data_IF_443576016339
#
_entry.id   IF_443576016339
#
_cell.length_a   1.000
_cell.length_b   1.000
_cell.length_c   1.000
_cell.angle_alpha   90.00
_cell.angle_beta   90.00
_cell.angle_gamma   90.00
#
_symmetry.space_group_name_H-M   'P 1'
#
loop_
_entity.id
_entity.type
_entity.pdbx_description
1 polymer ?
#
# COMPACT_ATOMS: atom_id res chain seq x y z
N UNK A 1 -13.55 10.29 -16.85
CA UNK A 1 -11.94 9.71 -16.45
C UNK A 1 -11.47 9.69 -18.00
N UNK A 2 -10.17 10.57 -17.79
CA UNK A 2 -9.34 10.11 -18.81
C UNK A 2 -7.82 9.06 -19.09
N UNK A 3 -7.43 8.62 -19.73
CA UNK A 3 -5.96 7.75 -20.29
C UNK A 3 -5.37 8.46 -20.84
N UNK A 4 -3.67 8.39 -20.50
CA UNK A 4 -2.85 8.75 -21.13
C UNK A 4 -2.31 7.44 -21.55
N UNK A 5 -2.07 6.77 -22.46
CA UNK A 5 -0.94 5.94 -22.94
C UNK A 5 0.33 5.81 -23.57
N UNK A 6 1.49 5.39 -22.66
CA UNK A 6 2.81 5.65 -23.60
C UNK A 6 2.60 4.24 -24.26
N UNK A 7 3.25 4.09 -25.37
CA UNK A 7 3.17 2.95 -25.95
C UNK A 7 4.29 2.61 -27.35
N UNK A 8 5.19 1.86 -26.53
CA UNK A 8 6.09 0.82 -26.82
C UNK A 8 6.15 -0.66 -27.46
N UNK A 9 5.31 -0.53 -28.37
CA UNK A 9 4.34 -1.41 -28.85
C UNK A 9 4.45 -1.90 -30.37
N UNK A 10 5.58 -2.96 -30.73
CA UNK A 10 5.77 -2.75 -32.38
C UNK A 10 4.08 -3.48 -33.22
N UNK A 11 3.69 -4.22 -32.65
CA UNK A 11 2.40 -4.76 -33.46
C UNK A 11 1.90 -3.60 -33.73
N UNK A 12 0.78 -2.89 -34.29
CA UNK A 12 -0.09 -2.78 -35.32
C UNK A 12 -2.05 -2.83 -34.84
N UNK A 13 -1.42 -4.28 -34.87
CA UNK A 13 -3.12 -5.23 -33.60
C UNK A 13 -3.14 -4.64 -32.78
N UNK A 14 -2.22 -4.78 -31.88
CA UNK A 14 -2.16 -4.37 -30.33
C UNK A 14 -2.36 -3.05 -30.01
N UNK A 15 -1.51 -2.30 -31.03
CA UNK A 15 -1.89 -0.83 -30.69
C UNK A 15 -3.54 -0.35 -30.97
N UNK A 16 -3.78 -0.85 -31.99
CA UNK A 16 -5.39 -1.08 -32.59
C UNK A 16 -6.23 -1.57 -31.29
N UNK A 17 -5.95 -2.64 -30.57
CA UNK A 17 -6.65 -3.47 -29.24
C UNK A 17 -6.69 -2.53 -28.01
N UNK A 18 -5.52 -1.84 -28.11
CA UNK A 18 -5.23 -0.79 -26.77
C UNK A 18 -6.03 0.18 -27.01
N UNK A 19 -6.31 0.68 -28.02
CA UNK A 19 -7.12 2.34 -28.34
C UNK A 19 -8.94 1.66 -28.30
N UNK A 20 -9.09 0.53 -28.76
CA UNK A 20 -10.39 0.34 -28.30
C UNK A 20 -10.72 -0.16 -27.32
N UNK A 21 -9.98 -1.05 -26.25
CA UNK A 21 -10.42 -1.32 -24.93
C UNK A 21 -10.49 -0.28 -24.24
N UNK A 22 -8.76 0.55 -24.30
CA UNK A 22 -9.10 1.51 -23.55
C UNK A 22 -10.35 2.82 -23.40
N UNK A 23 -10.42 3.08 -24.89
CA UNK A 23 -12.02 3.67 -25.42
C UNK A 23 -12.84 3.33 -24.60
N UNK A 24 -13.30 2.15 -24.33
CA UNK A 24 -14.21 1.21 -23.55
C UNK A 24 -14.90 2.07 -22.08
N UNK A 25 -13.37 2.16 -21.51
CA UNK A 25 -13.62 2.49 -19.78
C UNK A 25 -12.72 4.16 -19.83
N UNK A 26 -12.91 4.76 -20.85
CA UNK A 26 -11.89 6.08 -20.48
C UNK A 26 -12.93 7.32 -21.40
N UNK A 27 -13.06 8.35 -21.44
CA UNK A 27 -14.15 9.21 -22.15
C UNK A 27 -13.22 9.63 -23.36
N UNK A 28 -11.65 10.26 -22.49
CA UNK A 28 -10.62 10.10 -23.37
C UNK A 28 -9.59 9.59 -23.17
N UNK A 29 -8.97 9.15 -24.52
CA UNK A 29 -7.97 8.66 -24.58
C UNK A 29 -7.09 9.31 -25.65
N UNK A 30 -6.04 9.90 -25.10
CA UNK A 30 -4.32 9.83 -25.45
C UNK A 30 -3.51 8.62 -25.62
N UNK A 31 -2.97 8.81 -26.63
CA UNK A 31 -2.07 7.48 -27.25
C UNK A 31 -0.79 8.30 -27.89
N UNK A 32 0.13 8.00 -27.16
CA UNK A 32 1.29 8.64 -27.87
C UNK A 32 2.31 7.28 -27.89
N UNK A 33 2.85 7.07 -29.26
CA UNK A 33 3.59 6.53 -29.60
C UNK A 33 5.03 6.45 -29.33
N UNK A 34 5.74 6.02 -28.88
CA UNK A 34 7.49 5.62 -28.06
C UNK A 34 8.01 4.70 -28.78
N UNK A 35 7.77 3.69 -29.49
CA UNK A 35 8.63 3.24 -30.65
C UNK A 35 9.66 2.89 -31.21
N UNK A 36 9.02 4.98 -31.78
CA UNK A 36 10.28 4.68 -33.27
C UNK A 36 11.33 5.45 -33.48
N UNK A 37 11.99 6.28 -31.84
CA UNK A 37 13.24 6.51 -31.46
C UNK A 37 13.99 6.70 -30.67
N UNK A 38 15.52 6.43 -30.60
CA UNK A 38 16.63 6.87 -29.83
C UNK A 38 16.51 8.08 -29.03
N UNK A 39 15.84 9.26 -29.86
CA UNK A 39 15.41 10.70 -29.21
C UNK A 39 14.13 10.96 -28.85
N UNK A 40 13.41 9.79 -29.12
CA UNK A 40 12.16 10.11 -28.48
C UNK A 40 11.50 9.16 -27.70
N UNK A 41 12.95 8.54 -26.74
CA UNK A 41 12.11 7.62 -25.00
C UNK A 41 10.90 8.23 -24.29
N UNK A 42 10.67 7.26 -23.58
CA UNK A 42 9.86 7.61 -22.74
C UNK A 42 9.59 8.56 -21.68
N UNK A 43 11.34 9.50 -21.31
CA UNK A 43 11.47 10.22 -20.86
C UNK A 43 11.18 11.67 -21.99
N UNK A 44 11.34 11.53 -23.29
CA UNK A 44 11.45 12.75 -23.85
C UNK A 44 10.06 12.71 -24.11
N UNK A 45 9.43 11.63 -24.36
CA UNK A 45 7.75 12.15 -24.55
C UNK A 45 6.83 12.81 -23.42
N UNK A 46 7.38 12.18 -22.27
CA UNK A 46 6.78 12.76 -20.38
C UNK A 46 7.11 14.10 -20.88
N UNK A 47 8.41 14.85 -21.14
CA UNK A 47 8.75 15.80 -20.58
C UNK A 47 8.68 16.68 -21.54
N UNK A 48 8.06 16.38 -23.24
CA UNK A 48 7.41 17.34 -23.68
C UNK A 48 5.76 17.15 -23.71
N UNK A 49 5.00 16.46 -23.24
CA UNK A 49 3.52 16.43 -22.66
C UNK A 49 3.47 17.09 -20.96
N UNK A 50 4.48 16.78 -20.31
CA UNK A 50 4.30 17.41 -19.31
C UNK A 50 5.14 18.71 -18.33
N UNK A 51 6.39 18.60 -18.92
CA UNK A 51 7.42 19.89 -18.77
C UNK A 51 7.58 20.39 -19.78
N UNK A 52 7.28 21.94 -19.52
CA UNK A 52 7.74 22.76 -19.85
C UNK A 52 8.78 22.69 -20.62
N UNK A 53 9.88 23.03 -21.82
CA UNK A 53 10.89 23.36 -22.50
C UNK A 53 12.23 23.11 -21.58
N UNK A 54 13.37 22.85 -21.80
CA UNK A 54 14.47 22.65 -20.92
C UNK A 54 14.95 23.73 -20.00
N UNK A 55 14.51 24.80 -20.08
CA UNK A 55 14.64 25.89 -18.91
C UNK A 55 13.47 26.58 -18.32
N UNK A 56 11.86 25.98 -18.14
CA UNK A 56 11.18 26.36 -17.41
C UNK A 56 11.13 25.85 -16.37
N UNK A 57 10.56 26.72 -15.39
CA UNK A 57 10.24 25.99 -13.49
C UNK A 57 9.57 24.71 -14.06
N UNK A 58 10.06 23.61 -13.43
CA UNK A 58 8.67 22.44 -13.28
C UNK A 58 7.81 22.85 -12.84
N UNK A 59 6.62 22.60 -13.43
CA UNK A 59 5.26 21.91 -12.81
C UNK A 59 5.36 21.52 -11.27
N UNK A 60 4.69 22.19 -10.37
CA UNK A 60 4.93 21.63 -8.86
C UNK A 60 5.01 19.72 -9.19
N UNK A 61 5.43 19.20 -8.30
CA UNK A 61 5.46 17.81 -8.52
C UNK A 61 3.88 16.95 -8.34
N UNK A 62 3.07 17.71 -7.94
CA UNK A 62 1.91 17.49 -8.14
C UNK A 62 0.56 18.00 -8.87
N UNK A 63 1.48 18.43 -10.48
CA UNK A 63 1.29 18.37 -11.32
C UNK A 63 1.49 17.24 -12.59
N UNK A 64 2.38 16.71 -12.19
CA UNK A 64 2.61 15.81 -13.06
C UNK A 64 1.81 14.34 -12.81
N UNK A 65 1.78 13.57 -11.66
CA UNK A 65 0.91 12.57 -11.24
C UNK A 65 0.14 12.35 -10.98
N UNK A 66 -0.73 13.70 -10.51
CA UNK A 66 -1.72 13.71 -9.83
C UNK A 66 -3.26 14.48 -11.07
N UNK A 67 -2.76 14.59 -12.22
CA UNK A 67 -3.61 15.12 -13.54
C UNK A 67 -5.20 14.23 -12.84
N UNK A 68 -6.03 15.34 -12.08
CA UNK A 68 -7.15 14.61 -11.72
C UNK A 68 -8.26 13.88 -12.51
N UNK A 69 -8.55 12.90 -12.12
CA UNK A 69 -9.21 11.64 -13.36
C UNK A 69 -8.56 11.39 -14.78
N UNK A 70 -7.19 11.07 -14.43
CA UNK A 70 -6.61 10.65 -15.05
C UNK A 70 -5.56 9.33 -15.15
N UNK A 71 -5.73 8.16 -16.03
CA UNK A 71 -5.02 7.10 -15.82
C UNK A 71 -3.64 7.62 -16.65
N UNK A 72 -2.48 7.89 -16.12
CA UNK A 72 -1.07 7.70 -17.22
C UNK A 72 -0.29 6.23 -16.63
N UNK A 73 -0.16 5.67 -18.02
CA UNK A 73 0.35 4.07 -17.99
C UNK A 73 1.05 4.40 -19.81
N UNK A 74 2.28 3.39 -19.15
CA UNK A 74 3.00 3.06 -19.88
C UNK A 74 2.94 1.34 -20.48
N UNK A 75 3.17 1.18 -21.56
CA UNK A 75 2.77 -0.22 -22.32
C UNK A 75 3.84 -0.49 -23.32
N UNK A 76 4.64 -1.93 -23.27
CA UNK A 76 5.98 -2.18 -23.15
C UNK A 76 6.00 -3.63 -23.87
N UNK A 77 6.14 -4.00 -25.09
CA UNK A 77 6.67 -5.29 -25.70
C UNK A 77 8.31 -5.67 -25.37
N UNK A 78 8.93 -4.56 -24.99
CA UNK A 78 10.55 -5.01 -25.14
C UNK A 78 11.48 -4.97 -23.24
N UNK A 79 10.53 -4.44 -22.66
CA UNK A 79 11.35 -4.39 -21.55
C UNK A 79 11.28 -5.34 -20.12
N UNK A 80 12.62 -6.10 -20.10
CA UNK A 80 12.74 -7.07 -19.25
C UNK A 80 12.27 -6.32 -17.55
N UNK A 81 11.90 -7.28 -16.77
CA UNK A 81 11.93 -6.64 -15.13
C UNK A 81 13.20 -6.33 -14.98
N UNK A 82 14.15 -7.02 -15.42
CA UNK A 82 15.63 -6.52 -14.89
C UNK A 82 15.73 -4.84 -15.89
N UNK A 83 15.31 -4.42 -17.13
CA UNK A 83 15.18 -3.28 -17.24
C UNK A 83 14.06 -2.11 -16.46
N UNK A 84 13.23 -2.65 -15.36
CA UNK A 84 13.05 -2.00 -14.68
C UNK A 84 13.80 -0.97 -13.42
N UNK A 85 15.21 -1.32 -13.96
CA UNK A 85 16.11 -0.81 -13.49
C UNK A 85 16.85 0.40 -14.41
N UNK A 86 15.80 1.12 -15.57
CA UNK A 86 15.99 2.03 -16.14
C UNK A 86 15.25 2.97 -15.05
N UNK A 87 15.84 3.70 -13.83
CA UNK A 87 15.61 3.97 -12.67
C UNK A 87 15.47 5.57 -13.31
N UNK A 88 15.59 6.38 -14.15
CA UNK A 88 15.30 7.32 -14.28
C UNK A 88 13.35 7.99 -14.79
N UNK A 89 13.40 7.18 -15.86
CA UNK A 89 12.20 7.26 -16.66
C UNK A 89 10.70 6.52 -14.79
N UNK A 90 11.45 5.61 -14.49
CA UNK A 90 10.60 4.97 -12.68
C UNK A 90 11.07 5.59 -11.86
N UNK A 91 12.11 6.43 -11.72
CA UNK A 91 11.99 7.12 -10.22
C UNK A 91 11.40 8.45 -10.68
N UNK A 92 11.66 9.18 -12.11
CA UNK A 92 10.87 10.68 -12.29
C UNK A 92 9.47 10.42 -12.31
N UNK A 93 8.85 9.66 -12.87
CA UNK A 93 7.38 9.26 -13.02
C UNK A 93 6.64 8.63 -12.72
N UNK A 94 7.47 7.26 -11.89
CA UNK A 94 6.67 5.61 -11.67
C UNK A 94 5.37 5.41 -11.67
N UNK A 95 5.48 5.24 -13.18
CA UNK A 95 4.22 4.72 -14.02
C UNK A 95 3.62 3.30 -13.91
N UNK A 96 2.34 3.59 -14.07
CA UNK A 96 2.01 2.07 -14.17
C UNK A 96 2.52 1.03 -15.57
N UNK A 97 3.03 -0.16 -15.52
CA UNK A 97 3.61 -0.26 -16.35
C UNK A 97 2.33 -1.57 -16.94
N UNK A 98 2.10 -1.95 -18.37
CA UNK A 98 1.53 -3.22 -18.34
C UNK A 98 3.01 -4.02 -19.44
N UNK A 99 3.49 -4.91 -19.01
CA UNK A 99 4.13 -5.63 -19.92
C UNK A 99 3.52 -6.97 -20.33
N UNK A 100 3.63 -6.95 -21.81
CA UNK A 100 3.24 -7.96 -22.79
C UNK A 100 3.88 -9.37 -23.10
N UNK A 101 4.83 -9.64 -22.08
CA UNK A 101 5.69 -10.58 -21.93
C UNK A 101 5.42 -12.00 -20.92
N UNK A 102 5.59 -12.68 -20.62
CA UNK A 102 5.61 -14.22 -19.66
C UNK A 102 6.74 -13.53 -18.85
N UNK A 103 5.84 -12.93 -18.19
CA UNK A 103 6.85 -12.98 -16.73
C UNK A 103 5.90 -13.89 -15.27
N UNK A 104 6.92 -13.91 -14.68
CA UNK A 104 6.86 -14.62 -13.44
C UNK A 104 7.37 -14.36 -11.83
N UNK A 105 7.33 -13.08 -12.30
CA UNK A 105 7.53 -11.99 -11.16
C UNK A 105 7.37 -10.50 -11.09
N UNK A 106 6.00 -10.11 -11.08
CA UNK A 106 6.07 -8.59 -11.14
C UNK A 106 5.63 -8.22 -9.81
N UNK A 107 6.28 -6.91 -10.00
CA UNK A 107 5.85 -6.07 -8.72
C UNK A 107 4.19 -5.97 -8.89
N UNK A 108 3.59 -5.48 -7.51
CA UNK A 108 2.18 -5.36 -8.01
C UNK A 108 1.41 -4.08 -8.68
N UNK A 109 2.56 -3.13 -9.37
CA UNK A 109 2.10 -2.09 -10.29
C UNK A 109 2.72 -1.77 -11.55
N UNK A 110 3.21 -3.58 -11.95
CA UNK A 110 3.13 -3.96 -13.13
C UNK A 110 2.00 -5.10 -13.62
N UNK A 111 1.52 -4.97 -15.07
CA UNK A 111 0.54 -5.98 -15.13
C UNK A 111 0.90 -6.87 -16.13
N UNK A 112 1.02 -8.35 -16.18
CA UNK A 112 1.86 -8.59 -17.46
C UNK A 112 0.55 -9.89 -18.31
N UNK A 113 1.28 -10.12 -19.72
CA UNK A 113 0.47 -11.20 -20.09
C UNK A 113 1.27 -12.94 -19.53
N UNK A 114 -0.06 -13.86 -19.84
CA UNK A 114 0.65 -14.88 -19.06
C UNK A 114 1.46 -15.45 -20.46
N UNK A 115 1.18 -15.42 -21.34
CA UNK A 115 2.21 -15.85 -22.37
C UNK A 115 1.98 -15.51 -23.31
N UNK A 116 3.38 -15.62 -24.88
CA UNK A 116 3.83 -14.54 -25.59
C UNK A 116 2.43 -14.19 -26.78
N UNK A 117 1.38 -15.24 -26.82
CA UNK A 117 0.25 -15.71 -27.56
C UNK A 117 -0.76 -14.29 -27.84
N UNK A 118 -1.08 -13.98 -28.89
CA UNK A 118 -1.79 -12.70 -29.21
C UNK A 118 -2.67 -12.40 -28.35
N UNK A 119 -3.76 -13.66 -28.09
CA UNK A 119 -4.49 -13.78 -27.48
C UNK A 119 -4.38 -13.57 -26.02
N UNK A 120 -3.10 -13.93 -25.37
CA UNK A 120 -2.90 -13.62 -24.21
C UNK A 120 -3.07 -12.29 -23.63
N UNK A 121 -2.13 -11.40 -25.12
CA UNK A 121 -1.83 -10.47 -24.62
C UNK A 121 -2.70 -9.33 -25.02
N UNK A 122 -3.70 -9.52 -25.62
CA UNK A 122 -5.30 -8.67 -25.79
C UNK A 122 -6.15 -9.26 -24.66
N UNK A 123 -6.06 -10.23 -24.32
CA UNK A 123 -6.50 -10.65 -22.67
C UNK A 123 -6.09 -9.70 -21.49
N UNK A 124 -4.61 -9.73 -21.51
CA UNK A 124 -3.84 -8.48 -20.40
C UNK A 124 -4.54 -7.12 -20.80
N UNK A 125 -4.39 -6.42 -22.10
CA UNK A 125 -5.19 -5.27 -22.48
C UNK A 125 -6.18 -5.23 -21.80
N UNK A 126 -7.30 -5.96 -21.91
CA UNK A 126 -8.82 -6.08 -21.74
C UNK A 126 -8.90 -5.97 -19.95
N UNK A 127 -8.20 -6.86 -19.48
CA UNK A 127 -7.89 -6.70 -17.96
C UNK A 127 -7.48 -5.54 -17.14
N UNK A 128 -6.52 -5.70 -18.30
CA UNK A 128 -5.79 -3.76 -17.70
C UNK A 128 -6.57 -2.96 -17.60
N UNK A 129 -7.57 -2.28 -18.80
CA UNK A 129 -8.62 -1.37 -19.31
C UNK A 129 -9.60 -1.67 -18.77
N UNK A 130 -10.28 -2.61 -18.24
CA UNK A 130 -11.57 -3.17 -18.40
C UNK A 130 -11.95 -2.37 -16.84
N UNK A 131 -10.92 -2.68 -15.61
CA UNK A 131 -11.18 -1.34 -14.23
C UNK A 131 -11.58 -0.04 -14.57
N UNK A 132 -12.74 0.11 -14.69
CA UNK A 132 -13.17 1.54 -14.64
C UNK A 132 -12.84 2.09 -13.49
N UNK A 133 -12.04 3.36 -13.64
CA UNK A 133 -11.49 4.19 -12.65
C UNK A 133 -13.22 4.51 -11.79
N UNK A 134 -12.67 4.92 -10.69
CA UNK A 134 -13.76 5.18 -9.79
C UNK A 134 -13.61 5.82 -8.12
N UNK A 135 -14.50 7.22 -8.36
CA UNK A 135 -13.87 8.53 -7.38
C UNK A 135 -14.74 7.59 -6.11
N UNK A 136 -15.73 6.88 -5.75
CA UNK A 136 -16.45 6.47 -4.79
C UNK A 136 -16.53 4.84 -4.66
N UNK A 137 -15.99 4.64 -3.22
CA UNK A 137 -16.36 3.46 -2.60
C UNK A 137 -14.57 2.69 -2.18
N UNK A 138 -13.37 3.05 -2.73
CA UNK A 138 -12.19 2.63 -2.11
C UNK A 138 -12.21 2.88 -0.93
N UNK A 139 -11.90 2.16 -0.28
CA UNK A 139 -11.25 2.37 1.68
C UNK A 139 -9.89 1.71 1.38
N UNK A 140 -9.36 2.55 2.94
CA UNK A 140 -7.75 1.95 3.13
C UNK A 140 -8.20 1.55 4.64
N UNK A 141 -8.37 0.19 4.90
CA UNK A 141 -8.78 -0.06 5.81
C UNK A 141 -7.06 -0.74 6.53
N UNK A 142 -7.10 -0.16 7.82
CA UNK A 142 -5.83 -0.90 8.56
C UNK A 142 -5.45 -1.71 9.73
N UNK A 143 -5.00 -3.09 9.80
CA UNK A 143 -4.98 -3.32 10.91
C UNK A 143 -4.25 -3.40 11.81
N UNK A 144 -4.35 -2.81 12.83
CA UNK A 144 -3.21 -2.25 14.04
C UNK A 144 -3.06 -3.41 15.23
N UNK A 145 -2.04 -3.67 15.74
CA UNK A 145 -1.65 -4.75 17.13
C UNK A 145 -0.28 -4.81 17.60
N UNK A 146 -0.18 -5.38 18.29
CA UNK A 146 0.48 -6.03 19.50
C UNK A 146 0.98 -7.20 18.60
N UNK A 147 2.43 -7.64 18.97
CA UNK A 147 3.17 -8.85 18.37
C UNK A 147 2.35 -10.12 18.56
N UNK A 148 2.11 -10.98 17.50
CA UNK A 148 0.86 -11.89 18.26
C UNK A 148 -0.56 -11.73 17.75
N UNK A 149 -0.94 -10.73 17.90
CA UNK A 149 -1.96 -10.56 17.74
C UNK A 149 -3.12 -11.24 17.06
N UNK A 150 -2.43 -11.29 15.70
CA UNK A 150 -3.02 -12.20 14.51
C UNK A 150 -3.37 -11.18 13.69
N UNK A 151 -2.76 -9.99 13.39
CA UNK A 151 -2.79 -9.00 12.35
C UNK A 151 -2.86 -9.53 10.59
N UNK A 152 -1.83 -10.52 10.44
CA UNK A 152 -1.67 -10.89 9.24
C UNK A 152 -3.10 -12.19 9.07
N UNK A 153 -3.35 -12.57 9.99
CA UNK A 153 -3.74 -13.66 9.87
C UNK A 153 -5.68 -12.92 9.40
N UNK A 154 -5.65 -12.02 10.06
CA UNK A 154 -7.08 -10.76 9.93
C UNK A 154 -7.15 -10.36 8.77
N UNK A 155 -5.90 -9.78 8.15
CA UNK A 155 -5.67 -8.77 6.94
C UNK A 155 -6.31 -10.28 6.11
N UNK A 156 -5.52 -11.52 5.55
CA UNK A 156 -5.84 -12.44 5.11
C UNK A 156 -7.38 -12.70 4.95
N UNK A 157 -7.70 -12.86 6.06
CA UNK A 157 -9.19 -13.10 6.41
C UNK A 157 -10.21 -11.84 5.38
N UNK A 158 -10.00 -10.74 5.96
CA UNK A 158 -10.84 -10.01 5.28
C UNK A 158 -10.71 -9.46 3.93
N UNK A 159 -8.96 -9.79 3.19
CA UNK A 159 -9.03 -10.06 1.97
C UNK A 159 -9.57 -10.65 1.23
N UNK A 160 -9.54 -12.18 1.41
CA UNK A 160 -10.68 -12.98 0.91
C UNK A 160 -11.93 -12.94 1.19
N UNK A 161 -12.45 -12.71 2.11
CA UNK A 161 -14.06 -12.03 2.47
C UNK A 161 -14.81 -11.14 1.26
N UNK A 162 -13.40 -10.21 1.47
CA UNK A 162 -13.81 -9.12 0.08
C UNK A 162 -13.92 -9.57 -1.69
N UNK A 163 -12.84 -10.60 -1.54
CA UNK A 163 -12.72 -11.35 -2.76
C UNK A 163 -14.50 -12.16 -3.19
N UNK A 164 -14.46 -12.94 -2.17
CA UNK A 164 -15.50 -13.55 -2.09
C UNK A 164 -16.83 -13.29 -2.39
N UNK A 165 -16.98 -11.93 -1.85
CA UNK A 165 -18.37 -11.04 -1.95
C UNK A 165 -18.22 -10.16 -3.49
N UNK A 166 -17.09 -10.41 -4.36
CA UNK A 166 -16.96 -9.72 -5.83
C UNK A 166 -16.04 -8.50 -5.46
N UNK A 167 -15.42 -8.06 -4.29
CA UNK A 167 -15.23 -6.74 -4.77
C UNK A 167 -13.59 -6.67 -4.73
N UNK A 168 -12.72 -5.48 -5.25
CA UNK A 168 -11.46 -6.02 -6.08
C UNK A 168 -10.89 -5.28 -4.58
N UNK A 169 -9.91 -5.98 -3.95
CA UNK A 169 -8.93 -5.44 -2.56
C UNK A 169 -7.52 -6.15 -2.87
N UNK A 170 -6.57 -4.97 -2.71
CA UNK A 170 -5.45 -4.86 -2.19
C UNK A 170 -4.64 -5.08 -0.91
N UNK A 171 -3.75 -5.80 -1.24
CA UNK A 171 -2.43 -6.03 0.48
C UNK A 171 -1.12 -5.22 0.50
N UNK A 172 -0.71 -4.84 1.78
CA UNK A 172 0.51 -5.08 1.87
C UNK A 172 0.93 -4.89 3.09
N UNK A 173 2.13 -5.57 4.17
CA UNK A 173 2.45 -5.53 4.78
C UNK A 173 3.52 -4.61 5.20
N UNK A 174 3.32 -3.59 6.26
CA UNK A 174 4.45 -3.05 6.53
C UNK A 174 5.59 -3.19 7.90
N UNK A 175 6.93 -3.19 8.01
CA UNK A 175 7.69 -2.33 7.00
C UNK A 175 7.82 -3.62 5.76
N UNK A 176 7.95 -2.58 4.42
CA UNK A 176 7.36 -3.56 3.00
C UNK A 176 8.92 -3.73 2.68
N UNK A 177 9.12 -5.38 2.55
CA UNK A 177 10.96 -5.77 2.84
C UNK A 177 11.04 -5.62 1.11
N UNK A 178 10.33 -5.61 0.44
CA UNK A 178 10.65 -5.80 -1.22
C UNK A 178 10.47 -4.36 -1.70
N UNK A 179 10.54 -3.40 -1.09
CA UNK A 179 10.72 -1.86 -1.53
C UNK A 179 12.31 -1.33 -1.63
N UNK A 180 12.10 0.05 -1.58
CA UNK A 180 14.03 0.72 -2.43
C UNK A 180 14.38 0.91 -0.24
N UNK A 181 13.39 1.04 0.55
CA UNK A 181 14.14 1.03 1.80
C UNK A 181 13.67 -0.11 2.98
N UNK A 182 13.00 -1.04 2.31
CA UNK A 182 13.21 -3.08 2.68
C UNK A 182 14.24 -3.21 3.62
N UNK A 183 15.31 -3.62 2.53
CA UNK A 183 16.24 -3.82 3.10
C UNK A 183 17.32 -2.28 4.31
N UNK A 184 17.24 -1.07 4.14
CA UNK A 184 17.65 -0.37 5.48
C UNK A 184 16.99 -0.83 6.29
N UNK A 185 15.43 -0.83 6.56
CA UNK A 185 14.63 -1.49 7.55
C UNK A 185 14.97 -2.53 8.32
N UNK A 186 15.26 -3.53 7.34
CA UNK A 186 16.00 -4.80 7.95
C UNK A 186 16.91 -4.91 8.85
N UNK A 187 17.90 -4.10 7.74
CA UNK A 187 19.80 -3.85 9.08
C UNK A 187 19.03 -3.05 10.01
N UNK A 188 18.33 -2.22 10.12
CA UNK A 188 18.15 -1.63 11.56
C UNK A 188 17.47 -2.86 12.27
N UNK A 189 16.37 -2.89 12.27
CA UNK A 189 15.72 -4.67 12.60
C UNK A 189 16.60 -5.50 13.19
N UNK A 190 17.45 -5.88 12.76
CA UNK A 190 18.67 -6.55 13.03
C UNK A 190 19.25 -6.93 14.71
N UNK A 191 19.16 -5.67 15.36
CA UNK A 191 19.99 -5.20 15.82
C UNK A 191 21.43 -4.95 16.06
N UNK A 192 21.69 -5.26 14.84
CA UNK A 192 23.37 -4.94 14.34
C UNK A 192 23.82 -3.51 14.54
N UNK A 193 22.84 -2.96 14.59
CA UNK A 193 23.39 -0.96 14.54
C UNK A 193 22.78 -0.36 16.11
N UNK A 194 22.38 -1.68 17.30
CA UNK A 194 22.29 -0.66 18.48
C UNK A 194 21.05 -1.11 18.88
N UNK A 195 20.41 -0.58 20.39
CA UNK A 195 19.50 -1.40 20.79
C UNK A 195 18.19 -0.35 20.42
N UNK A 196 16.93 -0.89 21.30
CA UNK A 196 15.60 -0.11 20.91
C UNK A 196 15.95 1.34 21.61
N UNK A 197 16.47 1.38 22.65
CA UNK A 197 16.89 2.62 23.91
C UNK A 197 17.86 3.24 23.44
N UNK A 198 18.74 3.64 22.51
CA UNK A 198 19.34 3.74 21.90
C UNK A 198 18.92 4.38 20.52
N UNK A 199 18.41 4.28 19.84
CA UNK A 199 17.98 4.76 18.75
C UNK A 199 16.89 5.91 18.68
N UNK A 200 17.28 7.10 18.22
CA UNK A 200 16.19 8.59 18.52
C UNK A 200 15.21 7.72 17.77
N UNK A 201 13.67 7.87 18.41
CA UNK A 201 12.38 7.44 18.11
C UNK A 201 11.84 8.87 16.45
N UNK A 202 12.36 9.52 16.48
CA UNK A 202 12.14 10.65 15.43
C UNK A 202 13.35 10.10 14.31
N UNK A 203 14.13 9.72 14.47
CA UNK A 203 14.96 9.04 13.31
C UNK A 203 14.42 7.91 12.81
N UNK A 204 14.15 6.67 13.93
CA UNK A 204 13.30 5.42 13.48
C UNK A 204 11.76 5.64 12.99
N UNK A 205 11.33 6.23 12.88
CA UNK A 205 9.76 6.48 12.84
C UNK A 205 9.99 7.56 11.27
N UNK A 206 11.26 8.12 10.81
CA UNK A 206 11.05 8.62 9.49
C UNK A 206 11.50 7.64 8.81
N UNK A 207 12.57 6.55 9.67
CA UNK A 207 13.26 5.44 8.31
C UNK A 207 11.63 4.54 8.13
N UNK A 208 10.65 4.09 8.71
CA UNK A 208 9.60 3.50 8.62
C UNK A 208 8.34 4.64 7.31
N UNK A 209 8.36 5.65 7.76
CA UNK A 209 7.60 7.23 6.31
C UNK A 209 8.83 6.64 5.45
N UNK A 210 9.58 6.96 4.88
CA UNK A 210 10.53 6.89 4.16
C UNK A 210 10.00 5.07 3.54
N UNK A 211 9.52 4.13 3.98
CA UNK A 211 9.54 2.46 3.64
C UNK A 211 8.32 2.86 2.94
N UNK A 212 7.01 3.16 3.52
CA UNK A 212 5.92 3.83 3.09
C UNK A 212 5.58 4.22 2.17
N UNK A 213 6.71 5.68 1.71
CA UNK A 213 6.99 6.57 0.86
C UNK A 213 6.81 6.02 -0.22
N UNK A 214 7.77 4.88 -0.54
CA UNK A 214 8.18 3.93 -1.40
C UNK A 214 6.74 3.01 -1.87
N UNK A 215 5.70 2.91 -1.26
CA UNK A 215 4.29 2.41 -1.87
C UNK A 215 3.32 3.40 -1.86
N UNK A 216 3.27 4.87 -1.63
CA UNK A 216 2.05 5.54 -2.24
C UNK A 216 1.71 5.30 -3.43
N UNK A 217 2.40 5.64 -4.27
CA UNK A 217 2.20 5.41 -5.76
C UNK A 217 1.23 4.10 -6.10
N UNK A 218 1.75 2.85 -5.75
CA UNK A 218 1.00 1.57 -5.84
C UNK A 218 -0.69 2.00 -4.79
N UNK A 219 -0.22 2.16 -3.60
CA UNK A 219 -1.67 2.60 -2.96
C UNK A 219 -2.80 3.30 -3.41
N UNK A 220 -1.70 4.70 -4.19
CA UNK A 220 -2.85 5.48 -5.09
C UNK A 220 -3.49 4.94 -6.24
N UNK A 221 -2.96 4.52 -7.07
CA UNK A 221 -3.27 3.51 -8.08
C UNK A 221 -4.20 2.38 -7.86
N UNK A 222 -3.87 1.27 -7.00
CA UNK A 222 -5.32 0.73 -6.26
C UNK A 222 -6.07 1.56 -5.97
N UNK A 223 -5.91 2.35 -5.61
CA UNK A 223 -7.72 3.27 -4.88
C UNK A 223 -7.95 3.86 -5.80
N UNK A 224 -7.62 4.73 -6.98
CA UNK A 224 -7.78 5.24 -7.91
C UNK A 224 -8.67 4.37 -8.74
N UNK A 225 -8.40 2.99 -8.99
CA UNK A 225 -9.12 2.10 -9.53
C UNK A 225 -10.08 1.59 -9.10
N UNK A 226 -10.47 2.19 -7.78
CA UNK A 226 -12.11 1.79 -7.03
C UNK A 226 -11.73 0.24 -6.45
N UNK A 227 -10.03 -0.63 -6.61
CA UNK A 227 -9.85 -1.21 -5.28
C UNK A 227 -10.07 -0.71 -4.17
N UNK A 228 -10.10 -1.52 -3.03
CA UNK A 228 -9.73 -1.33 -2.00
C UNK A 228 -8.48 -1.97 -1.40
N UNK A 229 -8.37 -1.12 -0.05
CA UNK A 229 -6.92 -1.92 0.35
C UNK A 229 -7.07 -2.37 1.92
N UNK A 230 -6.65 -3.35 2.02
CA UNK A 230 -6.28 -4.08 3.78
C UNK A 230 -5.16 -4.04 3.83
N UNK A 231 -4.30 -3.11 4.90
CA UNK A 231 -2.76 -2.86 5.48
C UNK A 231 -3.33 -3.84 6.74
N UNK A 232 -1.66 -5.02 6.93
CA UNK A 232 -0.81 -4.63 7.87
C UNK A 232 0.35 -4.26 8.50
N UNK A 233 -0.62 -3.46 9.16
CA UNK A 233 0.09 -2.11 9.72
C UNK A 233 0.14 -0.85 8.57
N UNK A 234 0.71 0.08 8.95
CA UNK A 234 0.41 1.39 8.31
C UNK A 234 1.64 2.67 8.80
N UNK A 235 1.16 3.91 8.38
CA UNK A 235 1.43 4.84 9.02
C UNK A 235 1.43 4.97 10.42
N UNK A 236 0.02 4.95 11.07
CA UNK A 236 -0.57 4.09 12.14
C UNK A 236 0.29 3.62 13.23
N UNK A 237 1.18 2.74 12.68
CA UNK A 237 1.95 1.89 13.50
C UNK A 237 2.51 2.59 14.08
N UNK A 238 3.41 4.06 13.78
CA UNK A 238 4.65 4.90 14.54
C UNK A 238 3.58 5.72 15.44
N UNK A 239 2.31 5.25 15.42
CA UNK A 239 1.44 5.98 16.42
C UNK A 239 1.71 5.30 17.98
N UNK A 240 1.44 3.74 17.93
CA UNK A 240 1.59 3.25 19.11
C UNK A 240 3.03 2.79 19.30
N UNK A 241 3.65 2.99 18.01
CA UNK A 241 5.65 1.94 18.82
C UNK A 241 6.53 3.37 18.82
N UNK A 242 5.82 4.49 18.50
CA UNK A 242 6.95 5.69 18.74
C UNK A 242 6.64 6.58 19.36
N UNK A 243 5.13 6.43 19.57
CA UNK A 243 4.28 7.87 20.43
C UNK A 243 4.60 6.87 22.27
N UNK A 244 4.82 5.60 22.06
CA UNK A 244 5.07 4.91 23.63
C UNK A 244 6.23 5.06 24.02
N UNK A 245 7.27 5.40 23.30
CA UNK A 245 8.32 6.20 23.77
C UNK A 245 8.18 7.42 24.76
N UNK A 246 7.46 7.97 24.17
CA UNK A 246 7.35 9.94 24.71
C UNK A 246 6.13 9.72 26.03
N UNK A 247 6.63 10.79 26.50
CA UNK A 247 5.70 11.24 27.78
C UNK A 247 4.51 11.21 27.62
N UNK A 248 3.29 11.05 28.04
CA UNK A 248 1.40 10.81 27.84
C UNK A 248 1.80 12.02 27.20
N UNK A 249 1.77 13.43 27.85
CA UNK A 249 1.65 14.66 27.83
C UNK A 249 1.80 15.19 26.12
N UNK A 250 3.23 14.59 25.62
CA UNK A 250 3.65 14.98 24.15
C UNK A 250 3.39 13.66 23.09
N UNK A 251 2.44 13.17 23.55
CA UNK A 251 2.03 12.00 22.31
C UNK A 251 1.49 12.39 21.33
N UNK A 252 0.14 13.49 21.84
CA UNK A 252 -0.73 13.75 20.55
C UNK A 252 0.14 15.24 19.71
N UNK A 253 1.17 15.91 20.20
CA UNK A 253 1.62 16.86 19.26
C UNK A 253 2.43 15.75 18.54
N UNK A 254 2.93 15.11 18.95
CA UNK A 254 3.64 13.71 18.23
C UNK A 254 3.01 13.23 17.22
N UNK A 255 2.04 12.70 17.44
CA UNK A 255 0.98 11.87 16.56
C UNK A 255 0.89 12.98 15.47
N UNK A 256 -0.24 14.00 15.72
CA UNK A 256 0.33 15.17 14.67
C UNK A 256 0.88 15.74 13.43
N UNK A 257 2.76 15.21 14.13
CA UNK A 257 3.28 15.93 13.73
C UNK A 257 3.79 14.84 11.96
N UNK A 258 3.23 13.13 13.07
CA UNK A 258 3.86 12.02 11.89
C UNK A 258 2.64 12.08 11.38
N UNK A 259 1.15 12.60 11.69
CA UNK A 259 0.29 12.44 10.42
C UNK A 259 0.35 13.37 9.46
N UNK A 260 0.85 14.95 9.89
CA UNK A 260 0.94 15.88 8.95
C UNK A 260 2.07 15.28 7.81
N UNK A 261 3.30 14.77 8.38
CA UNK A 261 4.56 14.64 7.76
C UNK A 261 3.99 13.40 6.68
N UNK A 262 3.65 12.08 7.49
CA UNK A 262 3.33 10.70 6.59
C UNK A 262 1.48 10.75 5.49
N UNK A 263 0.63 11.83 5.82
CA UNK A 263 -0.39 12.03 4.88
C UNK A 263 -0.44 13.30 4.29
N UNK A 264 -0.02 14.24 5.05
CA UNK A 264 -0.10 15.68 4.28
C UNK A 264 1.04 15.78 3.05
N UNK A 265 2.33 15.78 3.90
CA UNK A 265 3.33 16.11 3.12
C UNK A 265 3.89 14.82 2.23
N UNK A 266 4.40 13.55 3.00
CA UNK A 266 4.46 12.62 1.52
C UNK A 266 2.92 11.80 0.97
N UNK A 267 2.16 12.39 1.16
CA UNK A 267 0.78 11.82 0.43
C UNK A 267 0.05 10.67 0.40
N UNK A 268 0.44 10.02 1.68
CA UNK A 268 0.26 8.48 1.51
C UNK A 268 -1.10 8.66 1.68
N UNK A 269 -2.20 7.85 0.90
CA UNK A 269 -3.65 7.58 1.46
C UNK A 269 -4.05 7.41 2.66
N UNK A 270 -5.00 8.66 3.65
CA UNK A 270 -5.46 8.72 4.70
C UNK A 270 -6.50 7.18 4.91
N UNK A 271 -5.99 6.87 5.57
CA UNK A 271 -7.04 5.40 6.62
C UNK A 271 -7.94 6.14 6.42
N UNK A 272 -9.22 5.02 5.48
CA UNK A 272 -10.60 5.41 6.38
C UNK A 272 -10.86 4.50 7.32
N UNK A 273 -10.47 3.64 7.88
CA UNK A 273 -10.43 2.40 9.09
C UNK A 273 -9.14 2.08 9.99
N UNK A 274 -8.96 2.11 10.93
CA UNK A 274 -7.56 1.99 11.71
C UNK A 274 -8.40 0.52 13.08
N UNK A 275 -8.30 -0.34 12.75
CA UNK A 275 -8.75 -1.85 13.54
C UNK A 275 -7.64 -1.97 13.98
N UNK A 276 -7.84 -1.52 15.34
CA UNK A 276 -6.49 -2.34 16.59
C UNK A 276 -6.89 -3.68 17.55
N UNK A 277 -6.50 -4.16 16.74
CA UNK A 277 -6.63 -6.15 17.66
C UNK A 277 -6.15 -5.34 18.85
N UNK A 278 -6.76 -5.83 19.98
CA UNK A 278 -6.49 -5.45 21.47
C UNK A 278 -6.13 -6.65 22.02
N UNK A 279 -5.22 -6.91 22.41
CA UNK A 279 -4.91 -8.42 22.89
C UNK A 279 -3.39 -7.90 23.98
N UNK A 280 -4.05 -8.41 25.00
CA UNK A 280 -3.13 -8.15 26.15
C UNK A 280 -1.28 -8.65 26.06
N UNK A 281 -0.60 -8.43 26.98
CA UNK A 281 0.43 -8.67 25.92
C UNK A 281 0.93 -10.09 26.52
N UNK A 282 0.60 -10.48 27.40
CA UNK A 282 1.12 -11.55 28.67
C UNK A 282 0.33 -12.98 27.65
N UNK A 283 -0.98 -12.42 27.16
CA UNK A 283 -1.89 -13.51 26.19
C UNK A 283 -0.88 -13.94 24.95
N UNK A 284 -0.40 -12.46 24.66
CA UNK A 284 0.06 -12.63 22.75
C UNK A 284 1.45 -13.61 23.51
N UNK A 285 2.14 -12.95 24.27
CA UNK A 285 3.17 -13.79 24.97
C UNK A 285 2.91 -15.41 24.79
N UNK A 286 2.22 -15.74 25.47
CA UNK A 286 1.93 -17.35 25.68
C UNK A 286 1.68 -18.16 24.85
N UNK A 287 0.92 -17.76 23.61
CA UNK A 287 0.30 -18.26 22.28
C UNK A 287 1.94 -17.81 21.08
N UNK A 288 2.79 -16.98 21.40
CA UNK A 288 3.76 -16.62 20.76
C UNK A 288 4.82 -17.91 21.22
N UNK A 289 5.12 -18.01 22.55
CA UNK A 289 5.79 -19.63 22.71
C UNK A 289 5.25 -20.65 22.67
N UNK A 290 4.33 -21.09 22.15
CA UNK A 290 3.77 -22.43 21.28
C UNK A 290 3.78 -22.19 20.23
N UNK A 291 3.89 -21.52 19.58
CA UNK A 291 3.89 -21.59 18.01
C UNK A 291 5.73 -22.36 17.74
N UNK A 292 5.89 -22.88 17.31
CA UNK A 292 7.27 -23.58 17.05
C UNK A 292 7.94 -22.84 15.61
N UNK A 293 6.80 -22.48 14.90
CA UNK A 293 7.57 -22.17 13.30
C UNK A 293 7.60 -20.74 13.36
N UNK A 294 8.16 -19.68 14.14
CA UNK A 294 8.33 -18.57 14.15
C UNK A 294 10.37 -18.48 14.00
N UNK A 295 10.45 -17.18 13.21
CA UNK A 295 11.78 -16.78 12.96
C UNK A 295 11.76 -16.13 14.50
N UNK A 296 13.18 -15.87 14.49
CA UNK A 296 14.05 -14.96 15.40
C UNK A 296 13.33 -13.49 16.08
N UNK A 297 13.58 -13.39 16.82
CA UNK A 297 12.49 -12.33 17.45
C UNK A 297 13.27 -10.91 17.03
N UNK A 298 12.27 -9.59 16.68
CA UNK A 298 13.13 -8.60 16.52
C UNK A 298 12.98 -7.80 17.85
N UNK A 299 13.69 -6.75 17.38
CA UNK A 299 14.25 -5.86 18.34
C UNK A 299 13.18 -5.52 19.32
N UNK A 300 11.55 -5.51 18.31
CA UNK A 300 10.20 -4.77 19.20
C UNK A 300 9.76 -5.94 20.03
N UNK A 301 10.22 -7.24 19.66
CA UNK A 301 9.56 -8.21 20.02
C UNK A 301 10.97 -8.32 21.73
N UNK A 302 12.07 -8.08 21.11
CA UNK A 302 12.82 -8.45 22.25
C UNK A 302 12.40 -7.68 23.19
N UNK A 303 11.90 -6.15 23.66
CA UNK A 303 11.79 -5.77 24.09
C UNK A 303 10.83 -5.73 25.67
N UNK A 304 11.33 -5.56 26.79
CA UNK A 304 10.99 -5.93 28.30
C UNK A 304 8.66 -5.43 27.79
N UNK A 305 8.27 -6.11 29.12
CA UNK A 305 7.25 -6.65 29.28
C UNK A 305 6.51 -4.82 29.10
N UNK A 306 7.12 -3.88 30.31
CA UNK A 306 6.67 -2.42 29.80
C UNK A 306 6.73 -1.76 28.88
N UNK A 307 7.53 -2.08 27.98
CA UNK A 307 7.49 -1.19 26.73
C UNK A 307 5.96 -1.94 25.83
N UNK A 308 5.65 -3.01 25.87
CA UNK A 308 4.65 -3.76 25.40
C UNK A 308 3.36 -3.21 25.96
N UNK A 309 3.11 -3.14 26.98
CA UNK A 309 2.23 -2.90 27.66
C UNK A 309 1.69 -0.97 27.40
N UNK A 310 3.14 -0.13 27.52
CA UNK A 310 2.84 1.21 26.48
C UNK A 310 2.43 1.29 25.51
N UNK A 311 3.06 0.52 24.21
CA UNK A 311 1.89 0.29 22.88
C UNK A 311 0.78 0.11 22.93
N UNK A 312 0.13 -0.98 23.53
CA UNK A 312 -1.12 -1.43 23.61
C UNK A 312 -1.64 -0.46 24.72
N UNK A 313 -1.76 0.45 25.53
CA UNK A 313 -1.98 2.07 25.83
C UNK A 313 -1.99 3.05 25.18
N UNK A 314 -0.82 3.52 24.64
CA UNK A 314 -0.97 4.16 22.91
C UNK A 314 -2.38 4.04 22.37
N UNK A 315 -1.96 2.74 21.89
CA UNK A 315 -3.17 2.46 20.68
C UNK A 315 -4.65 2.48 21.27
N UNK A 316 -4.71 2.23 22.72
CA UNK A 316 -6.19 2.27 23.25
C UNK A 316 -6.71 3.52 23.59
N UNK A 317 -5.45 4.89 23.40
CA UNK A 317 -5.61 6.19 23.77
C UNK A 317 -5.83 7.10 22.23
N UNK A 318 -5.58 6.14 21.27
CA UNK A 318 -5.49 6.43 19.79
C UNK A 318 -7.37 6.16 19.41
N UNK A 319 -7.55 5.17 20.23
CA UNK A 319 -9.25 4.67 19.40
C UNK A 319 -10.50 5.63 20.63
N UNK A 320 -9.71 6.11 21.65
CA UNK A 320 -10.59 6.64 22.29
C UNK A 320 -10.20 8.25 21.40
N UNK A 321 -9.59 8.93 21.17
CA UNK A 321 -9.18 9.73 20.84
C UNK A 321 -8.81 10.77 19.57
N UNK A 322 -8.59 9.65 18.35
CA UNK A 322 -8.37 9.62 17.02
C UNK A 322 -9.65 9.53 16.48
N UNK A 323 -10.17 10.25 15.27
CA UNK A 323 -11.12 9.79 14.05
C UNK A 323 -10.54 8.19 13.56
N UNK A 324 -12.02 7.44 13.66
CA UNK A 324 -11.66 6.51 12.72
C UNK A 324 -10.88 4.76 13.00
N UNK A 325 -10.61 5.48 14.37
CA UNK A 325 -9.86 4.20 15.24
C UNK A 325 -10.89 3.31 15.68
N UNK A 326 -10.74 2.10 15.85
CA UNK A 326 -11.94 1.27 16.60
C UNK A 326 -10.73 -0.14 17.36
N UNK A 327 -11.46 0.12 18.46
CA UNK A 327 -10.75 -1.14 19.15
C UNK A 327 -11.33 -2.50 19.02
N UNK A 328 -10.83 -3.56 18.54
CA UNK A 328 -11.16 -4.68 18.67
C UNK A 328 -10.88 -5.63 19.42
N UNK A 329 -11.92 -6.11 20.75
CA UNK A 329 -11.38 -6.70 21.68
C UNK A 329 -10.65 -8.22 21.21
N UNK A 330 -9.59 -8.46 21.31
CA UNK A 330 -9.21 -10.36 21.40
C UNK A 330 -9.35 -11.12 22.33
N UNK A 331 -9.45 -10.66 23.48
CA UNK A 331 -9.64 -11.70 24.67
C UNK A 331 -10.89 -11.22 25.89
N UNK A 332 -11.57 -12.19 25.62
CA UNK A 332 -12.87 -12.62 26.79
C UNK A 332 -12.37 -11.73 28.01
N UNK A 333 -13.62 -11.90 28.96
CA UNK A 333 -13.42 -11.13 30.28
C UNK A 333 -12.73 -12.11 30.98
N UNK A 334 -12.88 -13.15 30.28
CA UNK A 334 -12.54 -14.73 31.25
C UNK A 334 -10.49 -15.20 31.34
N UNK A 335 -10.13 -14.34 30.40
CA UNK A 335 -8.82 -14.48 30.11
C UNK A 335 -8.42 -14.89 28.73
N UNK A 336 -9.20 -15.69 28.11
CA UNK A 336 -9.31 -16.00 26.59
C UNK A 336 -9.03 -15.26 25.77
N UNK A 337 -8.07 -16.07 25.12
CA UNK A 337 -7.77 -15.64 23.80
C UNK A 337 -9.05 -15.60 22.75
N UNK A 338 -9.56 -14.61 22.19
CA UNK A 338 -10.43 -15.21 21.20
C UNK A 338 -9.78 -16.29 19.77
N UNK A 339 -10.71 -16.87 19.46
CA UNK A 339 -9.76 -17.01 18.23
C UNK A 339 -10.01 -16.44 16.88
N UNK A 340 -9.60 -16.71 15.63
CA UNK A 340 -9.54 -15.78 14.35
C UNK A 340 -10.84 -15.73 13.99
N UNK A 341 -11.55 -16.80 13.91
CA UNK A 341 -12.80 -16.83 13.62
C UNK A 341 -13.86 -15.31 14.67
N UNK A 342 -13.75 -16.06 15.86
CA UNK A 342 -14.28 -14.94 16.79
C UNK A 342 -14.11 -13.34 16.59
N UNK A 343 -12.71 -12.79 16.10
CA UNK A 343 -12.14 -11.86 16.02
C UNK A 343 -12.43 -11.19 14.55
N UNK A 344 -12.12 -12.12 13.57
CA UNK A 344 -12.91 -11.69 11.89
C UNK A 344 -14.48 -11.53 12.09
N UNK A 345 -15.14 -11.95 12.69
CA UNK A 345 -16.59 -11.58 12.97
C UNK A 345 -16.77 -10.53 13.83
N UNK A 346 -15.96 -10.21 14.92
CA UNK A 346 -16.21 -8.76 15.27
C UNK A 346 -15.73 -7.70 13.91
N UNK A 347 -14.38 -7.95 13.82
CA UNK A 347 -14.05 -6.83 12.84
C UNK A 347 -15.12 -6.26 11.41
N UNK A 348 -15.60 -8.02 10.95
CA UNK A 348 -16.78 -7.27 9.80
C UNK A 348 -18.03 -7.21 10.51
N UNK A 349 -18.41 -7.50 11.58
CA UNK A 349 -19.42 -6.93 12.09
C UNK A 349 -19.25 -4.83 12.76
N UNK A 350 -17.92 -4.87 12.51
CA UNK A 350 -17.96 -3.37 13.29
C UNK A 350 -17.75 -3.04 11.96
N UNK A 351 -16.92 -2.96 10.69
CA UNK A 351 -17.00 -2.21 9.55
C UNK A 351 -18.47 -2.29 8.34
N UNK A 352 -18.85 -3.10 8.69
CA UNK A 352 -20.34 -3.22 8.54
C UNK A 352 -21.42 -1.69 9.23
N UNK A 353 -21.34 -2.26 10.42
CA UNK A 353 -21.88 -0.82 11.58
C UNK A 353 -21.55 0.64 11.28
N UNK A 354 -19.96 0.93 10.44
CA UNK A 354 -19.52 1.55 9.85
C UNK A 354 -19.91 2.17 8.54
N UNK A 355 -20.46 1.06 7.72
CA UNK A 355 -21.21 1.90 6.73
C UNK A 355 -20.09 1.45 5.21
N UNK A 356 -18.91 0.62 5.80
CA UNK A 356 -17.79 -0.10 4.72
C UNK A 356 -18.59 -0.66 3.60
N UNK A 357 -18.32 -0.13 2.35
CA UNK A 357 -18.50 -0.42 1.14
C UNK A 357 -17.90 -1.92 0.71
N UNK A 358 -16.50 -1.59 1.48
CA UNK A 358 -15.62 -3.03 0.87
C UNK A 358 -16.09 -4.60 1.13
N UNK A 359 -17.30 -4.33 2.24
CA UNK A 359 -17.71 -5.39 3.16
C UNK A 359 -18.90 -5.84 3.08
N UNK A 360 -19.65 -5.27 1.71
CA UNK A 360 -21.04 -5.19 0.78
C UNK A 360 -22.40 -5.14 2.18
N UNK A 361 -23.35 -4.91 1.88
CA UNK A 361 -24.51 -5.26 1.98
C UNK A 361 -24.62 -6.92 2.22
N UNK A 362 -25.94 -6.90 3.35
CA UNK A 362 -26.25 -8.44 3.20
C UNK A 362 -26.73 -9.08 1.75
N UNK A 363 -26.24 -10.73 1.54
CA UNK A 363 -26.77 -11.36 0.57
C UNK A 363 -27.65 -12.02 1.67
#
# INVERSE_FOLDING_TARGET
MRAVVFGDVASAELIEHIKVTASRSYVELAYVDVSESAEKGLETAWHARYGGAPHTPLPARDELDDVKDTLVCYLTEEKTVEDADVVYAVFVAEVPTLVLTPSVTLTPLMHAAADASMLARKAAIESFFSVVPSSSAAEVIVIEGGDGAGKETQTALLVRRIHAAGGEVHTLDFPYEKGLYGGLVRAVLSGKKGTIGELNPQLFSFLYSLNRFGCVRQLRFWLRRGSSVVLDRYYTANFGHQASKLPPEEREAFISDLEFMEVEWLGLPRATSVLYLDLPPSVALEAMRRDATRKQLDIHESAGGDYRERVRQTYMWCCEHLPGWHRIVCCGDDGRRLTREEVHAAITTHLRSFGSHAVGAQL
#
